data_IF_097155181977
#
_entry.id   IF_097155181977
#
_cell.length_a   1.000
_cell.length_b   1.000
_cell.length_c   1.000
_cell.angle_alpha   90.00
_cell.angle_beta   90.00
_cell.angle_gamma   90.00
#
_symmetry.space_group_name_H-M   'P 1'
#
loop_
_entity.id
_entity.type
_entity.pdbx_description
1 polymer ?
#
# COMPACT_ATOMS: atom_id res chain seq x y z
N UNK A 1 -14.77 -17.84 5.23
CA UNK A 1 -14.43 -18.68 4.28
C UNK A 1 -14.72 -17.34 2.85
N UNK A 2 -13.66 -17.08 2.84
CA UNK A 2 -13.24 -16.22 1.22
C UNK A 2 -12.94 -17.19 0.23
N UNK A 3 -14.34 -17.48 -0.68
CA UNK A 3 -14.69 -18.41 -1.70
C UNK A 3 -13.40 -17.28 -2.60
N UNK A 4 -12.52 -17.83 -3.84
CA UNK A 4 -12.28 -17.47 -5.04
C UNK A 4 -12.63 -18.24 -6.35
N UNK A 5 -13.58 -17.48 -7.08
CA UNK A 5 -13.71 -17.95 -8.56
C UNK A 5 -12.93 -17.39 -9.56
N UNK A 6 -12.16 -18.21 -10.40
CA UNK A 6 -11.64 -17.81 -11.36
C UNK A 6 -12.00 -18.63 -12.67
N UNK A 7 -11.39 -17.55 -13.63
CA UNK A 7 -11.70 -18.42 -14.99
C UNK A 7 -10.67 -18.04 -15.51
N UNK A 8 -10.41 -19.52 -16.52
CA UNK A 8 -9.06 -19.14 -17.22
C UNK A 8 -9.24 -19.38 -18.68
N UNK A 9 -8.73 -18.73 -19.47
CA UNK A 9 -9.47 -18.57 -21.14
C UNK A 9 -7.69 -18.85 -21.57
N UNK A 10 -7.50 -19.89 -22.05
CA UNK A 10 -6.43 -20.39 -23.09
C UNK A 10 -6.15 -21.53 -23.75
N UNK A 11 -6.40 -21.47 -24.95
CA UNK A 11 -6.41 -23.03 -25.97
C UNK A 11 -5.15 -23.90 -25.33
N UNK A 12 -4.15 -23.13 -24.83
CA UNK A 12 -3.35 -24.61 -24.50
C UNK A 12 -3.16 -24.96 -23.15
N UNK A 13 -3.84 -26.33 -22.99
CA UNK A 13 -3.56 -26.99 -21.54
C UNK A 13 -2.46 -27.49 -20.75
N UNK A 14 -1.24 -27.03 -21.95
CA UNK A 14 0.19 -27.33 -20.44
C UNK A 14 0.05 -26.09 -19.46
N UNK A 15 -0.26 -24.75 -20.59
CA UNK A 15 -0.29 -23.51 -19.66
C UNK A 15 -0.85 -23.45 -18.75
N UNK A 16 -2.60 -23.83 -19.05
CA UNK A 16 -3.52 -24.17 -18.41
C UNK A 16 -3.27 -24.64 -16.73
N UNK A 17 -2.56 -25.47 -17.16
CA UNK A 17 -2.36 -26.78 -15.86
C UNK A 17 -1.16 -25.84 -15.05
N UNK A 18 -0.28 -25.15 -15.82
CA UNK A 18 0.84 -24.43 -14.74
C UNK A 18 0.00 -23.63 -14.23
N UNK A 19 -1.00 -23.05 -14.54
CA UNK A 19 -1.81 -21.72 -13.77
C UNK A 19 -2.50 -22.03 -12.85
N UNK A 20 -3.19 -23.13 -13.02
CA UNK A 20 -3.81 -23.80 -11.80
C UNK A 20 -3.19 -24.45 -10.67
N UNK A 21 -1.49 -25.24 -11.37
CA UNK A 21 -1.02 -25.42 -9.92
C UNK A 21 -0.86 -24.19 -9.31
N UNK A 22 0.34 -23.53 -9.81
CA UNK A 22 0.70 -21.83 -9.05
C UNK A 22 -0.83 -21.19 -8.53
N UNK A 23 -1.62 -21.37 -8.61
CA UNK A 23 -2.79 -21.06 -8.30
C UNK A 23 -3.33 -21.84 -6.75
N UNK A 24 -2.71 -22.97 -7.05
CA UNK A 24 -3.25 -23.91 -5.35
C UNK A 24 -2.71 -24.30 -4.56
N UNK A 25 -1.39 -23.48 -4.92
CA UNK A 25 0.12 -23.56 -4.44
C UNK A 25 -0.64 -22.58 -3.00
N UNK A 26 -0.93 -21.46 -3.78
CA UNK A 26 -1.14 -20.10 -2.68
C UNK A 26 -2.40 -20.11 -1.93
N UNK A 27 -3.34 -20.80 -2.53
CA UNK A 27 -4.76 -20.74 -2.09
C UNK A 27 -5.21 -21.81 -1.33
N UNK A 28 -5.50 -22.32 -0.08
CA UNK A 28 -5.51 -22.84 1.03
C UNK A 28 -7.49 -23.52 1.54
N UNK A 29 -8.10 -22.12 0.86
CA UNK A 29 -9.63 -22.35 1.09
C UNK A 29 -10.20 -22.62 -0.45
N UNK A 30 -11.79 -22.46 -0.10
CA UNK A 30 -12.75 -23.22 -1.91
C UNK A 30 -12.25 -22.11 -2.48
N UNK A 31 -11.45 -22.78 -3.09
CA UNK A 31 -11.36 -22.39 -5.05
C UNK A 31 -12.62 -22.58 -6.06
N UNK A 32 -12.79 -21.91 -6.71
CA UNK A 32 -13.67 -22.32 -7.99
C UNK A 32 -12.91 -21.81 -9.55
N UNK A 33 -11.85 -23.09 -10.05
CA UNK A 33 -11.55 -22.63 -11.55
C UNK A 33 -12.73 -23.27 -12.42
N UNK A 34 -12.96 -21.70 -13.82
CA UNK A 34 -13.53 -22.67 -14.82
C UNK A 34 -12.38 -22.57 -16.11
N UNK A 35 -12.61 -23.28 -16.84
CA UNK A 35 -11.83 -23.20 -18.02
C UNK A 35 -12.55 -22.80 -18.90
N UNK A 36 -12.51 -21.94 -20.18
CA UNK A 36 -12.89 -22.18 -21.21
C UNK A 36 -11.28 -21.96 -22.61
N UNK A 37 -11.53 -22.73 -23.62
CA UNK A 37 -10.87 -22.87 -24.42
C UNK A 37 -10.74 -21.59 -25.79
N UNK A 38 -11.96 -20.66 -25.65
CA UNK A 38 -11.92 -19.85 -26.82
C UNK A 38 -13.01 -18.68 -26.19
N UNK A 39 -13.07 -17.58 -27.41
CA UNK A 39 -13.99 -16.75 -26.67
C UNK A 39 -15.04 -16.69 -26.51
N UNK A 40 -15.98 -17.81 -27.46
CA UNK A 40 -17.36 -18.12 -27.15
C UNK A 40 -17.78 -18.82 -25.92
N UNK A 41 -17.01 -19.77 -25.67
CA UNK A 41 -16.81 -20.67 -24.07
C UNK A 41 -16.74 -19.77 -23.01
N UNK A 42 -15.82 -18.70 -23.00
CA UNK A 42 -15.54 -17.69 -22.22
C UNK A 42 -16.97 -16.67 -21.97
N UNK A 43 -17.56 -16.26 -22.96
CA UNK A 43 -18.39 -15.59 -22.73
C UNK A 43 -19.68 -16.24 -21.94
N UNK A 44 -19.75 -17.41 -22.73
CA UNK A 44 -20.72 -18.15 -22.01
C UNK A 44 -20.23 -18.76 -20.58
N UNK A 45 -19.48 -18.12 -20.19
CA UNK A 45 -19.43 -18.98 -18.79
C UNK A 45 -19.65 -17.09 -17.88
N UNK A 46 -19.13 -16.51 -18.23
CA UNK A 46 -19.28 -14.92 -18.39
C UNK A 46 -20.59 -14.46 -17.75
N UNK A 47 -21.25 -15.14 -18.60
CA UNK A 47 -22.63 -14.78 -18.56
C UNK A 47 -23.54 -15.38 -17.77
N UNK A 48 -23.41 -16.77 -17.43
CA UNK A 48 -23.56 -17.69 -16.60
C UNK A 48 -23.50 -17.20 -14.79
N UNK A 49 -22.30 -16.92 -14.54
CA UNK A 49 -21.38 -16.59 -13.73
C UNK A 49 -20.54 -15.78 -13.34
N UNK A 50 -20.55 -15.09 -11.89
CA UNK A 50 -19.66 -14.36 -11.39
C UNK A 50 -18.37 -14.49 -11.31
N UNK A 51 -17.11 -14.11 -11.89
CA UNK A 51 -15.91 -14.46 -11.47
C UNK A 51 -14.89 -13.19 -10.54
N UNK A 52 -14.03 -14.11 -10.04
CA UNK A 52 -13.29 -12.59 -9.11
C UNK A 52 -11.82 -12.10 -10.28
N UNK A 53 -11.72 -13.45 -10.89
CA UNK A 53 -10.20 -13.07 -11.85
C UNK A 53 -10.35 -14.17 -13.37
N UNK A 54 -10.30 -13.08 -14.11
CA UNK A 54 -10.23 -13.55 -15.35
C UNK A 54 -8.82 -13.61 -15.80
N UNK A 55 -7.77 -14.54 -15.98
CA UNK A 55 -6.99 -14.92 -16.87
C UNK A 55 -7.23 -15.43 -18.11
N UNK A 56 -6.88 -14.31 -19.02
CA UNK A 56 -6.73 -14.40 -20.73
C UNK A 56 -5.31 -14.46 -21.50
N UNK A 57 -5.58 -15.78 -22.27
CA UNK A 57 -4.08 -15.72 -23.21
C UNK A 57 -4.82 -14.29 -24.29
N UNK A 58 -3.69 -13.77 -24.98
CA UNK A 58 -4.45 -12.93 -25.61
C UNK A 58 -4.30 -13.41 -27.49
N UNK A 59 -3.42 -14.73 -27.80
CA UNK A 59 -3.84 -15.27 -28.73
C UNK A 59 -4.43 -16.42 -29.14
N UNK A 60 -6.09 -16.82 -28.67
CA UNK A 60 -7.05 -18.01 -28.87
C UNK A 60 -7.72 -17.86 -29.97
N UNK A 61 -8.53 -19.03 -29.96
CA UNK A 61 -9.22 -19.19 -30.80
C UNK A 61 -10.47 -18.18 -30.45
N UNK A 62 -12.01 -17.82 -31.27
CA UNK A 62 -13.06 -17.32 -31.64
C UNK A 62 -13.89 -18.32 -31.02
N UNK A 63 -13.71 -19.51 -31.54
CA UNK A 63 -14.41 -20.51 -31.44
C UNK A 63 -14.16 -21.85 -31.15
N UNK A 64 -14.34 -22.85 -30.43
CA UNK A 64 -14.11 -24.32 -30.21
C UNK A 64 -13.56 -24.88 -32.08
N UNK A 65 -12.46 -25.60 -31.42
CA UNK A 65 -11.95 -25.70 -33.07
C UNK A 65 -11.56 -24.70 -34.10
N UNK A 66 -11.54 -23.36 -33.91
CA UNK A 66 -10.94 -22.69 -35.01
C UNK A 66 -9.77 -22.65 -34.38
N UNK A 67 -8.63 -22.25 -35.69
CA UNK A 67 -7.19 -21.62 -35.55
C UNK A 67 -7.01 -20.43 -34.43
N UNK A 68 -6.17 -20.44 -33.91
CA UNK A 68 -5.79 -19.53 -32.57
C UNK A 68 -5.76 -18.24 -33.10
N UNK A 69 -6.30 -17.12 -33.04
CA UNK A 69 -6.26 -15.55 -33.72
C UNK A 69 -5.76 -14.84 -32.70
N UNK A 70 -4.49 -14.01 -32.68
CA UNK A 70 -4.03 -13.13 -32.45
C UNK A 70 -4.87 -11.59 -31.91
N UNK A 71 -5.84 -11.63 -32.44
CA UNK A 71 -6.96 -10.78 -31.66
C UNK A 71 -7.74 -11.24 -30.53
N UNK A 72 -7.45 -12.39 -30.59
CA UNK A 72 -8.59 -13.28 -29.61
C UNK A 72 -9.21 -12.78 -28.15
N UNK A 73 -8.18 -12.55 -27.45
CA UNK A 73 -8.09 -11.91 -26.46
C UNK A 73 -8.85 -10.58 -26.47
N UNK A 74 -8.34 -9.89 -27.33
CA UNK A 74 -8.76 -8.28 -27.93
C UNK A 74 -9.69 -8.51 -27.91
N UNK A 75 -10.82 -9.09 -28.76
CA UNK A 75 -12.47 -9.45 -28.90
C UNK A 75 -12.85 -9.84 -27.99
N UNK A 76 -12.32 -10.67 -26.86
CA UNK A 76 -13.23 -10.53 -25.78
C UNK A 76 -13.02 -10.31 -24.51
N UNK A 77 -12.27 -9.27 -24.43
CA UNK A 77 -12.48 -7.63 -24.03
C UNK A 77 -13.45 -6.60 -24.47
N UNK A 78 -13.42 -6.13 -25.50
CA UNK A 78 -14.04 -5.58 -26.51
C UNK A 78 -16.35 -6.34 -26.00
N UNK A 79 -16.00 -7.51 -25.87
CA UNK A 79 -17.41 -8.09 -25.86
C UNK A 79 -17.90 -8.51 -24.66
N UNK A 80 -17.07 -8.17 -23.57
CA UNK A 80 -17.04 -7.30 -22.05
C UNK A 80 -17.77 -6.23 -21.81
N UNK A 81 -17.28 -5.28 -22.34
CA UNK A 81 -17.46 -3.88 -22.33
C UNK A 81 -18.80 -3.69 -23.64
N UNK A 82 -19.22 -4.90 -24.19
CA UNK A 82 -20.75 -4.61 -24.68
C UNK A 82 -21.79 -4.99 -24.07
N UNK A 83 -22.35 -3.41 -23.69
CA UNK A 83 -23.89 -3.76 -22.78
C UNK A 83 -25.03 -4.57 -23.54
N UNK A 84 -25.10 -5.47 -25.10
CA UNK A 84 -25.70 -6.06 -25.31
C UNK A 84 -25.64 -7.54 -25.06
N UNK A 85 -24.18 -7.56 -24.34
CA UNK A 85 -24.03 -9.45 -24.06
C UNK A 85 -24.97 -9.63 -22.78
N UNK A 86 -24.87 -8.62 -22.30
CA UNK A 86 -25.05 -8.91 -20.40
C UNK A 86 -24.30 -10.10 -19.85
N UNK A 87 -22.83 -9.75 -19.29
CA UNK A 87 -21.91 -10.73 -19.01
C UNK A 87 -21.21 -10.10 -17.92
N UNK A 88 -21.29 -10.66 -16.78
CA UNK A 88 -20.49 -10.42 -15.79
C UNK A 88 -19.19 -10.51 -15.65
N UNK A 89 -18.89 -8.94 -15.85
CA UNK A 89 -17.53 -8.48 -15.87
C UNK A 89 -17.17 -8.76 -14.75
N UNK A 90 -15.72 -9.46 -14.65
CA UNK A 90 -14.61 -10.18 -13.51
C UNK A 90 -14.12 -8.55 -12.95
N UNK A 91 -13.97 -8.97 -11.45
CA UNK A 91 -13.30 -7.89 -10.81
C UNK A 91 -12.07 -7.64 -11.37
N UNK A 92 -11.00 -8.79 -11.74
CA UNK A 92 -9.57 -8.38 -11.87
C UNK A 92 -10.25 -9.16 -13.18
N UNK A 93 -8.83 -8.49 -13.88
CA UNK A 93 -8.42 -9.22 -15.68
C UNK A 93 -7.18 -9.39 -15.90
N UNK A 94 -6.55 -10.18 -15.77
CA UNK A 94 -4.97 -10.44 -16.65
C UNK A 94 -4.66 -10.83 -18.15
N UNK A 95 -4.41 -10.41 -18.44
CA UNK A 95 -3.72 -10.80 -19.72
C UNK A 95 -2.34 -11.97 -19.19
N UNK A 96 -2.06 -13.39 -19.59
CA UNK A 96 -0.97 -14.23 -19.69
C UNK A 96 -0.75 -14.33 -21.21
N UNK A 97 0.53 -13.83 -21.62
CA UNK A 97 0.96 -14.53 -23.19
C UNK A 97 2.18 -14.20 -23.11
N UNK A 98 2.58 -15.27 -24.15
CA UNK A 98 4.32 -15.68 -24.67
C UNK A 98 4.62 -15.18 -25.42
N UNK A 99 3.65 -14.06 -26.45
CA UNK A 99 4.05 -13.24 -27.27
C UNK A 99 4.52 -11.56 -26.96
N UNK A 100 5.47 -11.26 -26.61
CA UNK A 100 5.96 -10.22 -26.03
C UNK A 100 5.20 -9.10 -26.73
N UNK A 101 5.33 -9.32 -28.44
CA UNK A 101 4.85 -8.19 -29.30
C UNK A 101 3.15 -7.61 -28.91
N UNK A 102 2.71 -8.47 -28.83
CA UNK A 102 0.74 -8.53 -28.33
C UNK A 102 0.56 -7.58 -26.94
N UNK A 103 1.91 -7.64 -26.08
CA UNK A 103 1.71 -6.83 -24.91
C UNK A 103 1.50 -4.88 -25.50
N UNK A 104 1.94 -4.70 -26.29
CA UNK A 104 1.77 -3.08 -26.36
C UNK A 104 0.66 -2.44 -27.26
N UNK A 105 -0.37 -3.78 -27.87
CA UNK A 105 -1.89 -3.76 -28.41
C UNK A 105 -2.55 -4.02 -27.79
N UNK A 106 -2.93 -3.77 -26.10
CA UNK A 106 -4.13 -4.42 -25.68
C UNK A 106 -4.55 -2.91 -24.59
N UNK A 107 -5.56 -2.30 -24.84
CA UNK A 107 -6.38 -1.84 -24.36
C UNK A 107 -7.39 -2.57 -23.56
N UNK A 108 -7.76 -2.05 -22.00
CA UNK A 108 -9.18 -2.46 -21.25
C UNK A 108 -8.29 -3.70 -20.28
N UNK A 109 -7.58 -4.57 -20.34
CA UNK A 109 -6.76 -5.79 -19.60
C UNK A 109 -6.06 -4.24 -18.28
N UNK A 110 -6.04 -5.28 -17.11
CA UNK A 110 -5.81 -4.64 -15.95
C UNK A 110 -4.13 -4.51 -16.31
N UNK A 111 -3.65 -5.84 -16.02
CA UNK A 111 -2.65 -5.98 -16.49
C UNK A 111 -2.19 -7.10 -17.21
N UNK A 112 -0.59 -7.05 -18.40
CA UNK A 112 -0.26 -8.18 -19.50
C UNK A 112 1.00 -8.89 -18.64
N UNK A 113 1.04 -10.03 -18.03
CA UNK A 113 2.26 -10.56 -17.89
C UNK A 113 3.01 -11.65 -19.20
N UNK A 114 4.07 -11.61 -19.10
CA UNK A 114 4.72 -12.23 -20.32
C UNK A 114 4.38 -14.27 -19.40
N UNK A 115 4.40 -14.82 -20.59
CA UNK A 115 3.82 -16.33 -20.09
C UNK A 115 5.27 -17.10 -20.61
N UNK A 116 6.45 -17.52 -19.24
CA UNK A 116 7.46 -18.61 -19.89
C UNK A 116 7.27 -19.80 -19.04
N UNK A 117 7.44 -20.49 -19.56
CA UNK A 117 6.99 -22.13 -18.47
C UNK A 117 8.79 -22.36 -17.39
N UNK A 118 9.59 -21.42 -17.74
CA UNK A 118 10.73 -21.94 -16.80
C UNK A 118 11.37 -20.75 -15.94
N UNK A 119 9.95 -19.45 -16.38
CA UNK A 119 10.01 -18.29 -15.31
C UNK A 119 9.47 -18.63 -14.05
N UNK A 120 9.81 -17.79 -12.99
CA UNK A 120 8.65 -17.96 -11.78
C UNK A 120 7.94 -16.41 -11.74
N UNK A 121 8.62 -15.19 -12.83
CA UNK A 121 8.00 -14.00 -12.46
C UNK A 121 6.70 -13.76 -12.68
N UNK A 122 6.27 -14.27 -13.42
CA UNK A 122 4.39 -14.46 -13.78
C UNK A 122 3.88 -15.17 -12.64
N UNK A 123 4.29 -16.48 -11.92
CA UNK A 123 4.17 -17.48 -11.11
C UNK A 123 3.83 -15.85 -9.80
N UNK A 124 4.91 -15.93 -9.57
CA UNK A 124 5.07 -14.53 -8.83
C UNK A 124 4.07 -13.60 -8.59
N UNK A 125 3.78 -12.85 -9.43
CA UNK A 125 2.82 -11.74 -9.70
C UNK A 125 1.32 -12.31 -9.95
N UNK A 126 0.90 -13.98 -9.97
CA UNK A 126 -0.06 -14.32 -10.04
C UNK A 126 -0.39 -14.92 -8.75
N UNK A 127 -0.08 -15.01 -7.67
CA UNK A 127 0.59 -15.72 -6.28
C UNK A 127 0.46 -14.38 -5.50
N UNK A 128 0.85 -13.16 -5.93
CA UNK A 128 0.58 -12.00 -5.03
C UNK A 128 -0.88 -10.93 -5.45
N UNK A 129 -1.16 -11.44 -6.94
CA UNK A 129 -2.91 -11.46 -6.86
C UNK A 129 -3.85 -12.16 -6.82
N UNK A 130 -3.79 -12.79 -6.38
CA UNK A 130 -4.98 -13.90 -5.90
C UNK A 130 -4.80 -13.88 -3.97
N UNK A 131 -3.34 -13.53 -3.22
CA UNK A 131 -3.68 -12.87 -2.05
C UNK A 131 -4.03 -11.83 -2.12
N UNK A 132 -3.81 -10.99 -2.96
CA UNK A 132 -4.58 -9.22 -3.20
C UNK A 132 -6.00 -9.54 -3.01
N UNK A 133 -6.80 -10.76 -3.76
CA UNK A 133 -8.30 -10.69 -4.10
C UNK A 133 -8.82 -11.35 -2.87
N UNK A 134 -7.83 -12.16 -1.83
CA UNK A 134 -8.23 -12.68 -1.37
C UNK A 134 -8.41 -11.50 0.20
N UNK A 135 -7.72 -10.81 0.04
CA UNK A 135 -7.84 -9.63 1.32
C UNK A 135 -9.20 -8.95 0.70
N UNK A 136 -8.80 -8.44 -0.73
CA UNK A 136 -9.93 -7.67 -1.10
C UNK A 136 -11.68 -8.48 -0.58
N UNK A 137 -11.44 -9.71 -0.59
CA UNK A 137 -12.90 -10.03 -0.06
C UNK A 137 -13.15 -10.30 1.47
N UNK A 138 -12.18 -10.50 2.23
CA UNK A 138 -12.21 -10.26 3.37
C UNK A 138 -12.62 -9.09 3.79
N UNK A 139 -11.97 -8.13 2.86
CA UNK A 139 -12.65 -6.33 3.21
C UNK A 139 -14.31 -6.18 2.99
N UNK A 140 -14.57 -7.20 1.75
CA UNK A 140 -16.14 -6.70 1.81
C UNK A 140 -17.24 -7.23 2.41
N UNK A 141 -16.89 -8.22 3.38
CA UNK A 141 -17.84 -8.40 4.30
C UNK A 141 -17.75 -7.57 5.77
N UNK A 142 -16.92 -6.85 5.76
CA UNK A 142 -16.79 -6.17 6.61
C UNK A 142 -17.14 -4.23 6.38
N UNK A 143 -18.69 -3.73 7.01
CA UNK A 143 -19.06 -2.74 6.88
C UNK A 143 -17.65 -1.75 6.27
N UNK A 144 -17.03 -1.54 4.82
CA UNK A 144 -16.07 -0.42 4.61
C UNK A 144 -16.67 0.71 5.38
N UNK A 145 -15.79 1.52 6.67
CA UNK A 145 -15.69 2.49 7.11
C UNK A 145 -13.93 3.05 6.69
N UNK A 146 -13.94 4.32 7.06
CA UNK A 146 -12.67 5.14 6.28
C UNK A 146 -11.43 4.76 6.85
N UNK A 147 -10.24 4.34 5.91
CA UNK A 147 -9.28 3.97 6.83
C UNK A 147 -8.37 4.27 6.32
N UNK A 148 -7.81 3.75 7.86
CA UNK A 148 -6.00 4.55 7.34
C UNK A 148 -4.67 3.41 7.13
N UNK A 149 -4.23 3.54 6.48
CA UNK A 149 -3.22 2.70 5.96
C UNK A 149 -1.47 2.66 6.45
N UNK A 150 -1.08 1.71 7.56
CA UNK A 150 -0.20 1.90 8.10
C UNK A 150 1.12 1.28 7.56
N UNK A 151 2.45 1.73 7.38
CA UNK A 151 3.68 1.11 7.09
C UNK A 151 3.80 -0.64 7.90
N UNK A 152 3.37 -0.19 9.05
CA UNK A 152 3.94 -1.41 10.20
C UNK A 152 2.83 -1.88 11.03
N UNK A 153 3.28 -2.71 11.87
CA UNK A 153 2.25 -3.36 13.13
C UNK A 153 2.72 -1.97 14.43
N UNK A 154 4.17 -2.05 14.34
CA UNK A 154 4.86 -0.62 15.24
C UNK A 154 3.54 0.63 15.32
N UNK A 155 3.50 1.07 14.04
CA UNK A 155 3.17 2.34 13.50
C UNK A 155 1.35 2.13 14.09
N UNK A 156 0.51 1.28 13.63
CA UNK A 156 -0.70 0.73 14.39
C UNK A 156 -0.71 0.92 15.39
N UNK A 157 -0.07 -0.09 16.54
CA UNK A 157 -0.14 0.59 17.60
C UNK A 157 0.09 1.73 18.25
N UNK A 158 1.22 2.82 17.85
CA UNK A 158 1.10 4.12 18.66
C UNK A 158 -0.03 4.64 17.82
N UNK A 159 -0.46 4.86 16.59
CA UNK A 159 -2.02 5.02 15.73
C UNK A 159 -2.95 4.98 17.01
N UNK A 160 -2.79 3.64 17.14
CA UNK A 160 -4.66 3.12 17.70
C UNK A 160 -4.57 3.86 19.40
N UNK A 161 -3.10 3.78 19.77
CA UNK A 161 -3.36 3.92 21.64
C UNK A 161 -3.37 6.07 21.29
N UNK A 162 -3.16 6.49 20.18
CA UNK A 162 -3.48 7.96 20.02
C UNK A 162 -5.01 8.10 20.08
N UNK A 163 -5.46 7.33 19.25
CA UNK A 163 -6.50 7.53 18.69
C UNK A 163 -7.52 7.26 20.19
N UNK A 164 -7.34 5.96 20.74
CA UNK A 164 -8.16 5.86 22.39
C UNK A 164 -7.94 6.79 23.17
N UNK A 165 -6.93 7.71 23.36
CA UNK A 165 -6.57 8.54 24.07
C UNK A 165 -7.27 10.05 23.94
N UNK A 166 -7.13 10.36 22.57
CA UNK A 166 -7.34 11.71 21.98
C UNK A 166 -8.44 11.91 21.16
N UNK A 167 -9.11 10.87 20.53
CA UNK A 167 -9.83 10.97 19.46
C UNK A 167 -11.06 9.73 20.08
N UNK A 168 -11.21 9.32 21.14
CA UNK A 168 -11.96 8.54 21.48
C UNK A 168 -13.73 8.02 21.04
N UNK A 169 -14.32 9.20 20.30
CA UNK A 169 -15.43 9.22 19.94
C UNK A 169 -15.22 8.89 18.02
N UNK A 170 -14.11 9.00 17.47
CA UNK A 170 -13.70 8.97 16.25
C UNK A 170 -13.23 7.44 16.44
N UNK A 171 -12.64 6.63 17.20
CA UNK A 171 -11.69 5.86 16.93
C UNK A 171 -12.81 4.27 16.10
N UNK A 172 -14.39 4.17 16.75
CA UNK A 172 -15.10 3.31 15.98
C UNK A 172 -15.52 3.69 14.01
N UNK A 173 -15.33 5.00 13.79
CA UNK A 173 -15.35 5.98 12.73
C UNK A 173 -14.29 5.17 11.49
N UNK A 174 -13.07 4.64 12.20
CA UNK A 174 -11.80 4.61 11.42
C UNK A 174 -11.21 2.80 11.63
N UNK A 175 -11.20 2.48 10.78
CA UNK A 175 -10.07 1.41 10.81
C UNK A 175 -8.56 1.66 10.11
N UNK A 176 -8.37 1.41 10.86
CA UNK A 176 -6.32 0.65 11.08
C UNK A 176 -5.72 -0.60 10.25
N UNK A 177 -5.18 -0.52 9.38
CA UNK A 177 -4.85 -1.71 8.43
C UNK A 177 -3.40 -1.50 8.49
N UNK A 178 -2.65 -2.71 8.27
CA UNK A 178 -1.48 -2.91 8.31
C UNK A 178 -1.45 -4.71 7.72
N UNK A 179 -0.08 -5.18 7.95
CA UNK A 179 0.03 -6.36 7.50
C UNK A 179 1.60 -6.89 8.51
N UNK A 180 1.49 -8.16 9.09
CA UNK A 180 2.50 -8.67 10.24
C UNK A 180 3.71 -8.31 9.38
N UNK A 181 4.07 -9.08 8.60
CA UNK A 181 5.12 -9.00 7.66
C UNK A 181 5.21 -8.85 5.93
N UNK A 182 6.28 -7.97 5.74
CA UNK A 182 6.34 -7.54 4.39
C UNK A 182 5.58 -6.22 4.38
N UNK A 183 5.72 -5.52 5.31
CA UNK A 183 4.68 -4.28 5.52
C UNK A 183 5.85 -3.26 4.78
N UNK A 184 5.62 -1.60 4.96
CA UNK A 184 6.49 -1.17 4.48
C UNK A 184 5.66 -0.22 3.55
N UNK A 185 6.34 1.25 3.13
CA UNK A 185 5.72 2.64 1.95
C UNK A 185 5.41 1.72 0.10
N UNK A 186 5.91 0.08 0.46
CA UNK A 186 5.34 -0.44 -1.30
C UNK A 186 3.30 -0.55 -0.75
N UNK A 187 3.52 -1.57 0.56
CA UNK A 187 2.18 -1.94 1.03
C UNK A 187 1.36 -1.03 0.54
N UNK A 188 1.45 -0.14 1.28
CA UNK A 188 0.37 1.33 1.69
C UNK A 188 0.67 1.78 -0.10
N UNK A 189 1.35 1.81 -0.59
CA UNK A 189 0.80 2.39 -1.85
C UNK A 189 -0.04 1.06 -2.20
N UNK A 190 0.37 -0.23 -2.67
CA UNK A 190 -0.83 -1.12 -2.94
C UNK A 190 -2.18 -0.86 -2.24
N UNK A 191 -2.45 -0.50 -1.35
CA UNK A 191 -3.75 -0.40 -0.40
C UNK A 191 -4.20 0.90 -1.21
N UNK A 192 -3.93 1.80 -1.02
CA UNK A 192 -4.00 3.27 -2.09
C UNK A 192 -4.89 3.03 -3.11
N UNK A 193 -3.74 2.41 -4.04
CA UNK A 193 -4.22 2.23 -5.37
C UNK A 193 -5.45 1.33 -5.59
N UNK A 194 -5.46 0.17 -4.66
CA UNK A 194 -6.93 -0.72 -4.28
C UNK A 194 -8.09 0.20 -3.90
N UNK A 195 -7.98 0.77 -3.09
CA UNK A 195 -8.77 1.94 -2.54
C UNK A 195 -9.59 2.93 -3.63
N UNK A 196 -8.43 3.02 -4.15
CA UNK A 196 -8.70 4.29 -4.92
C UNK A 196 -9.62 3.50 -6.33
N UNK A 197 -9.17 2.60 -6.88
CA UNK A 197 -10.07 1.89 -7.99
C UNK A 197 -11.13 1.19 -7.73
N UNK A 198 -11.41 1.10 -6.22
CA UNK A 198 -12.87 0.68 -6.22
C UNK A 198 -13.77 1.37 -5.88
N UNK A 199 -13.49 2.66 -5.93
CA UNK A 199 -14.28 3.73 -5.35
C UNK A 199 -15.83 3.83 -5.19
N UNK A 200 -15.33 3.19 -3.84
CA UNK A 200 -16.44 2.88 -2.12
C UNK A 200 -17.27 3.74 -1.89
N UNK A 201 -18.49 4.10 -1.91
CA UNK A 201 -19.55 5.05 -1.10
C UNK A 201 -20.12 4.90 -0.03
N UNK A 202 -19.34 5.81 1.18
CA UNK A 202 -20.16 5.82 2.48
C UNK A 202 -21.38 6.31 1.87
N UNK A 203 -22.05 6.95 1.46
CA UNK A 203 -23.38 7.38 1.01
C UNK A 203 -23.57 7.69 -0.39
N UNK A 204 -25.16 8.22 -1.17
CA UNK A 204 -25.43 8.64 -2.29
C UNK A 204 -24.52 9.72 -2.63
N UNK A 205 -23.79 9.59 -3.25
CA UNK A 205 -22.78 10.44 -4.20
C UNK A 205 -21.48 11.17 -3.26
N UNK A 206 -21.34 10.15 -2.06
CA UNK A 206 -19.98 10.62 -1.43
C UNK A 206 -19.43 9.14 -1.25
N UNK A 207 -18.27 9.35 -1.47
CA UNK A 207 -16.96 8.27 -1.65
C UNK A 207 -16.50 8.20 -0.20
N UNK A 208 -16.19 7.07 0.04
CA UNK A 208 -15.17 6.43 1.48
C UNK A 208 -13.88 7.26 1.25
N UNK A 209 -13.40 7.57 2.31
CA UNK A 209 -12.19 8.10 2.58
C UNK A 209 -10.98 6.76 2.81
N UNK A 210 -10.09 7.35 2.51
CA UNK A 210 -8.62 6.47 2.99
C UNK A 210 -7.61 7.15 3.34
N UNK A 211 -7.00 6.95 4.17
CA UNK A 211 -5.37 7.85 4.16
C UNK A 211 -4.21 6.94 4.04
N UNK A 212 -3.07 7.25 3.07
CA UNK A 212 -1.71 6.18 3.77
C UNK A 212 -1.17 7.19 4.69
N UNK A 213 -0.13 6.75 5.57
CA UNK A 213 0.87 7.51 6.35
C UNK A 213 1.99 6.57 5.69
N UNK A 214 3.14 7.72 5.21
CA UNK A 214 4.68 6.92 4.95
C UNK A 214 5.26 8.02 5.96
N UNK A 215 6.73 7.16 5.87
CA UNK A 215 7.86 7.15 6.41
C UNK A 215 8.39 8.70 5.27
N UNK A 216 9.08 9.52 5.69
CA UNK A 216 9.80 10.34 4.53
C UNK A 216 11.29 9.84 4.31
N UNK A 217 11.36 8.88 4.03
CA UNK A 217 12.53 7.90 3.51
C UNK A 217 12.26 8.02 2.34
N UNK A 218 13.22 7.12 1.40
CA UNK A 218 13.41 6.83 0.23
C UNK A 218 12.33 5.65 -0.47
N UNK A 219 12.26 4.92 0.15
CA UNK A 219 10.84 3.84 0.38
C UNK A 219 9.66 4.57 0.27
N UNK A 220 8.93 5.69 1.34
CA UNK A 220 8.12 6.66 1.24
C UNK A 220 8.03 7.17 -0.04
N UNK A 221 9.38 8.02 -0.63
CA UNK A 221 9.15 8.97 -1.34
C UNK A 221 8.62 8.07 -2.56
N UNK A 222 9.58 7.13 -3.07
CA UNK A 222 9.27 6.22 -4.38
C UNK A 222 7.62 5.36 -4.46
N UNK A 223 7.12 5.47 -3.52
CA UNK A 223 5.76 4.98 -3.24
C UNK A 223 4.56 5.77 -3.47
N UNK A 224 4.90 7.27 -3.32
CA UNK A 224 4.41 7.67 -3.99
C UNK A 224 4.05 8.43 -4.57
N UNK A 225 5.41 8.53 -4.79
CA UNK A 225 5.60 8.86 -6.74
C UNK A 225 4.94 7.82 -7.81
N UNK A 226 5.42 6.45 -7.62
CA UNK A 226 4.39 5.88 -8.00
C UNK A 226 3.09 5.98 -8.15
N UNK A 227 2.09 6.28 -7.26
CA UNK A 227 0.85 6.13 -6.99
C UNK A 227 0.68 7.44 -7.36
N UNK A 228 1.19 8.32 -7.37
CA UNK A 228 0.61 10.03 -8.51
C UNK A 228 1.20 9.99 -9.65
N UNK A 229 1.61 9.02 -9.98
CA UNK A 229 1.61 8.81 -11.49
C UNK A 229 1.09 7.77 -12.13
N UNK A 230 0.10 6.94 -11.11
CA UNK A 230 -0.68 5.65 -11.72
C UNK A 230 -2.38 6.74 -11.35
N UNK A 231 -2.31 7.77 -10.75
CA UNK A 231 -4.23 7.99 -10.66
C UNK A 231 -3.55 9.47 -10.05
N UNK A 232 -4.40 10.32 -11.84
CA UNK A 232 -4.58 11.66 -11.75
C UNK A 232 -5.49 12.10 -10.36
N UNK A 233 -5.29 13.46 -9.67
CA UNK A 233 -5.13 13.98 -8.84
C UNK A 233 -6.56 14.72 -8.55
N UNK A 234 -7.40 15.02 -9.85
CA UNK A 234 -8.52 15.40 -10.37
C UNK A 234 -9.14 14.31 -10.67
N UNK A 235 -9.31 12.75 -11.15
CA UNK A 235 -10.06 11.65 -11.31
C UNK A 235 -10.94 11.37 -10.07
N UNK A 236 -11.90 11.10 -10.10
CA UNK A 236 -12.67 10.05 -8.99
C UNK A 236 -12.17 9.17 -8.16
N UNK A 237 -10.49 8.49 -8.71
CA UNK A 237 -10.26 7.68 -7.84
C UNK A 237 -9.57 8.79 -6.60
N UNK A 238 -8.99 9.31 -7.34
CA UNK A 238 -7.76 10.43 -6.97
C UNK A 238 -8.28 11.12 -5.80
N UNK A 239 -9.65 11.41 -5.45
CA UNK A 239 -10.74 12.10 -4.68
C UNK A 239 -10.74 11.24 -3.62
N UNK A 240 -10.58 9.81 -3.76
CA UNK A 240 -10.96 8.56 -2.73
C UNK A 240 -9.97 8.30 -2.00
N UNK A 241 -8.58 8.95 -1.74
CA UNK A 241 -7.78 9.03 -0.83
C UNK A 241 -7.43 10.21 -0.57
N UNK A 242 -5.66 10.02 0.50
CA UNK A 242 -4.84 11.26 0.58
C UNK A 242 -3.46 10.62 1.66
N UNK A 243 -2.62 11.32 1.00
CA UNK A 243 -1.21 10.63 1.08
C UNK A 243 -0.96 11.91 2.54
N UNK A 244 -0.39 11.06 3.69
CA UNK A 244 0.13 12.07 4.53
C UNK A 244 1.98 11.81 4.59
N UNK A 245 2.66 12.30 5.07
CA UNK A 245 4.33 12.22 5.44
C UNK A 245 4.45 12.31 7.04
N UNK A 246 5.11 11.56 7.61
CA UNK A 246 5.91 11.41 8.75
C UNK A 246 6.68 13.17 8.78
N UNK A 247 6.63 13.90 9.42
CA UNK A 247 7.44 15.51 8.80
C UNK A 247 7.28 16.19 10.46
N UNK A 248 9.07 17.05 10.22
CA UNK A 248 9.05 18.19 11.14
C UNK A 248 8.05 18.97 11.58
N UNK A 249 6.72 18.75 10.78
CA UNK A 249 5.65 19.70 10.58
C UNK A 249 4.73 19.99 12.48
N UNK A 250 5.03 18.23 12.77
CA UNK A 250 4.36 18.02 13.93
C UNK A 250 5.49 17.89 15.01
N UNK A 251 6.18 17.65 15.02
CA UNK A 251 7.04 17.49 16.37
C UNK A 251 8.05 19.21 16.77
N UNK A 252 7.99 19.34 17.80
CA UNK A 252 8.14 21.05 17.92
C UNK A 252 10.14 20.79 17.98
N UNK A 253 10.74 20.15 18.03
CA UNK A 253 12.61 19.59 18.53
C UNK A 253 12.66 19.06 16.60
N UNK A 254 11.87 18.61 16.20
CA UNK A 254 12.25 18.31 15.12
C UNK A 254 12.38 19.75 14.28
N UNK A 255 11.71 20.37 14.40
CA UNK A 255 11.30 21.98 13.75
C UNK A 255 12.67 22.61 13.93
N UNK A 256 13.29 22.76 15.54
CA UNK A 256 13.80 23.30 15.85
C UNK A 256 14.99 23.05 15.24
N UNK A 257 15.29 21.21 15.11
CA UNK A 257 16.95 20.82 14.00
C UNK A 257 16.43 21.24 12.97
N UNK A 258 15.14 21.73 12.34
CA UNK A 258 15.58 21.78 10.76
C UNK A 258 15.45 23.48 10.87
N UNK A 259 15.52 24.22 11.47
CA UNK A 259 15.54 25.62 11.90
C UNK A 259 17.21 25.99 11.70
N UNK A 260 18.00 25.35 12.30
CA UNK A 260 19.06 25.14 12.71
C UNK A 260 19.86 24.49 11.77
N UNK A 261 19.43 24.01 10.12
CA UNK A 261 20.31 23.67 9.23
C UNK A 261 20.14 22.15 8.91
N UNK A 262 19.72 21.18 9.83
CA UNK A 262 19.53 19.77 10.04
C UNK A 262 18.47 19.26 9.36
N UNK A 263 18.58 18.49 8.24
CA UNK A 263 17.64 17.50 8.09
C UNK A 263 17.95 15.91 7.66
N UNK A 264 16.67 15.05 8.25
CA UNK A 264 17.21 13.68 8.11
C UNK A 264 15.53 12.91 7.72
N UNK A 265 15.54 11.83 7.03
CA UNK A 265 14.22 11.14 6.81
C UNK A 265 13.55 10.73 8.10
N UNK A 266 12.55 11.01 8.13
CA UNK A 266 12.07 10.56 9.71
C UNK A 266 10.81 9.55 9.52
N UNK A 267 11.06 8.50 10.42
CA UNK A 267 9.50 7.71 10.96
C UNK A 267 9.33 8.32 11.91
N UNK A 268 8.02 7.26 12.30
CA UNK A 268 6.76 7.29 13.33
C UNK A 268 7.33 7.44 14.56
N UNK A 269 8.81 7.16 15.16
CA UNK A 269 9.01 7.50 16.45
C UNK A 269 10.22 8.13 16.53
N UNK A 270 10.05 8.82 15.76
CA UNK A 270 10.47 10.43 15.43
C UNK A 270 10.01 11.85 15.96
N UNK A 271 8.24 11.43 15.72
CA UNK A 271 7.70 11.91 16.44
C UNK A 271 7.24 11.99 18.03
N UNK A 272 7.86 10.80 18.48
CA UNK A 272 7.77 10.61 19.83
C UNK A 272 8.44 11.28 20.40
N UNK A 273 7.89 11.85 22.06
CA UNK A 273 8.71 12.97 22.65
C UNK A 273 10.17 12.44 23.10
N UNK A 274 11.05 13.28 23.07
CA UNK A 274 12.14 13.26 23.78
C UNK A 274 12.73 12.20 24.71
N UNK A 275 11.55 12.06 25.93
CA UNK A 275 11.45 11.25 26.98
C UNK A 275 11.72 10.05 27.09
N UNK A 276 10.56 9.84 26.19
CA UNK A 276 10.66 8.07 25.54
C UNK A 276 11.87 8.19 24.97
N UNK A 277 12.66 8.51 24.06
CA UNK A 277 13.77 8.35 23.34
C UNK A 277 15.18 8.52 24.49
N UNK A 278 15.08 9.36 25.65
CA UNK A 278 16.24 8.88 26.86
C UNK A 278 16.05 7.70 28.09
N UNK A 279 14.71 7.26 27.27
CA UNK A 279 14.55 5.97 28.21
C UNK A 279 14.94 4.86 27.14
N UNK A 280 14.75 4.88 26.11
CA UNK A 280 15.30 3.96 24.32
C UNK A 280 17.02 3.79 24.80
N UNK A 281 17.26 5.02 24.84
CA UNK A 281 18.64 5.27 25.05
C UNK A 281 19.63 4.38 26.29
N UNK A 282 18.74 4.76 27.38
CA UNK A 282 19.04 4.20 28.64
C UNK A 282 18.99 2.21 28.77
N UNK A 283 18.21 1.95 27.37
CA UNK A 283 18.37 0.57 27.33
C UNK A 283 18.82 -0.21 26.24
N UNK A 284 19.66 0.80 25.32
CA UNK A 284 20.81 0.27 24.38
C UNK A 284 19.57 0.09 23.42
N UNK A 285 18.23 0.99 23.42
CA UNK A 285 17.67 0.42 21.97
C UNK A 285 17.47 1.51 21.06
N UNK A 286 18.74 2.06 20.90
CA UNK A 286 19.00 3.42 19.75
C UNK A 286 20.12 2.91 19.76
N UNK A 287 20.26 2.67 17.72
CA UNK A 287 21.20 2.87 17.10
C UNK A 287 21.74 4.18 16.35
N UNK A 288 23.10 3.92 16.15
CA UNK A 288 22.98 5.53 15.41
C UNK A 288 22.35 5.49 13.96
N UNK A 289 22.46 6.69 13.46
CA UNK A 289 21.68 6.95 12.28
C UNK A 289 22.77 6.63 10.53
N UNK A 290 22.26 6.39 9.78
CA UNK A 290 23.28 6.55 8.77
C UNK A 290 23.27 8.18 8.26
N UNK A 291 24.56 8.73 8.91
CA UNK A 291 24.96 10.04 8.69
C UNK A 291 24.89 10.82 7.40
N UNK A 292 25.04 9.75 5.81
CA UNK A 292 24.77 9.74 4.59
C UNK A 292 23.13 10.70 4.22
N UNK A 293 22.68 10.14 5.12
CA UNK A 293 21.09 10.44 4.66
C UNK A 293 20.53 12.01 5.72
N UNK A 294 21.52 12.10 6.18
CA UNK A 294 21.21 13.36 6.91
C UNK A 294 21.50 14.77 5.96
N UNK A 295 21.12 15.76 5.58
CA UNK A 295 21.02 16.76 4.93
C UNK A 295 21.32 18.22 5.74
N UNK A 296 22.61 18.73 5.38
CA UNK A 296 22.85 19.99 5.85
C UNK A 296 22.88 21.00 5.21
N UNK A 297 22.12 22.20 5.17
CA UNK A 297 21.94 23.29 5.33
C UNK A 297 22.94 24.37 5.00
N UNK A 298 24.06 24.55 4.22
CA UNK A 298 25.39 25.07 4.10
C UNK A 298 24.65 26.40 4.34
N UNK A 299 23.85 27.23 3.68
CA UNK A 299 23.36 28.81 4.34
C UNK A 299 22.70 28.80 5.62
N UNK A 300 22.14 27.90 6.99
CA UNK A 300 22.02 27.86 7.90
C UNK A 300 23.43 27.33 9.00
N UNK A 301 24.32 26.54 8.24
CA UNK A 301 25.12 25.21 9.40
C UNK A 301 26.14 25.62 8.50
N UNK A 302 27.55 26.28 8.89
CA UNK A 302 28.54 26.36 8.35
C UNK A 302 29.38 24.73 8.79
N UNK A 303 28.32 23.70 8.48
CA UNK A 303 28.96 22.02 8.65
C UNK A 303 29.03 21.06 7.44
N UNK A 304 30.17 20.55 7.16
CA UNK A 304 29.81 19.56 6.27
C UNK A 304 29.00 18.46 6.79
N UNK A 305 28.26 17.29 6.26
CA UNK A 305 27.99 16.19 6.70
C UNK A 305 28.90 15.11 7.12
N UNK A 306 30.09 15.25 6.49
CA UNK A 306 31.00 14.48 7.27
C UNK A 306 31.67 14.75 8.25
N UNK A 307 31.10 15.64 8.81
CA UNK A 307 31.75 16.47 10.44
C UNK A 307 30.61 16.19 11.44
N UNK A 308 29.53 16.04 11.12
CA UNK A 308 28.55 15.59 12.18
C UNK A 308 28.81 14.63 13.30
N UNK A 309 29.33 15.11 14.33
CA UNK A 309 29.56 14.58 15.39
C UNK A 309 28.56 14.89 16.91
N UNK A 310 29.10 14.47 18.16
CA UNK A 310 28.34 14.98 19.20
C UNK A 310 28.97 16.44 19.57
N UNK A 311 30.63 16.45 19.37
CA UNK A 311 31.06 17.76 19.87
C UNK A 311 30.72 18.86 18.85
N UNK A 312 30.44 18.46 17.58
CA UNK A 312 30.35 19.43 16.17
C UNK A 312 29.05 20.20 16.71
N UNK A 313 28.22 19.15 16.65
CA UNK A 313 26.74 19.89 17.31
C UNK A 313 26.55 20.67 18.66
N UNK A 314 27.45 20.23 19.01
CA UNK A 314 27.25 21.23 20.71
C UNK A 314 27.85 22.75 20.44
N UNK A 315 29.14 22.35 19.46
CA UNK A 315 29.53 23.96 19.13
C UNK A 315 28.78 24.31 18.64
N UNK A 316 27.73 24.06 17.78
CA UNK A 316 26.69 24.52 17.09
C UNK A 316 25.85 24.54 17.47
N UNK A 317 25.67 25.11 19.50
CA UNK A 317 24.36 25.02 20.14
C UNK A 317 23.15 24.26 19.29
N UNK A 318 23.58 22.87 19.41
CA UNK A 318 22.44 21.83 19.19
C UNK A 318 22.58 21.10 20.86
N UNK A 319 20.96 21.30 21.42
CA UNK A 319 20.83 20.42 23.03
C UNK A 319 21.11 19.06 22.51
N UNK A 320 21.24 18.53 23.79
CA UNK A 320 21.40 17.18 24.21
C UNK A 320 20.27 16.57 23.44
N UNK A 321 19.03 16.65 23.42
CA UNK A 321 17.67 16.35 23.13
C UNK A 321 17.73 16.11 21.86
N UNK A 322 18.54 17.57 20.89
CA UNK A 322 18.35 17.21 19.64
C UNK A 322 19.80 16.22 18.87
N UNK A 323 20.98 16.64 20.12
CA UNK A 323 21.66 15.94 19.10
C UNK A 323 21.46 14.14 19.33
N UNK A 324 21.09 14.01 20.44
CA UNK A 324 20.31 12.15 20.74
C UNK A 324 19.86 11.75 19.51
N UNK A 325 18.93 12.90 18.54
CA UNK A 325 17.71 12.43 17.61
C UNK A 325 18.31 12.50 16.34
N UNK A 326 18.80 13.43 16.14
CA UNK A 326 19.82 13.52 14.71
C UNK A 326 21.16 12.28 14.90
N UNK A 327 21.50 12.10 15.63
CA UNK A 327 22.59 11.14 15.36
C UNK A 327 22.36 9.59 15.60
N UNK A 328 21.15 9.38 16.23
CA UNK A 328 20.47 8.32 16.48
C UNK A 328 19.34 7.84 16.11
N UNK A 329 18.75 6.65 15.90
CA UNK A 329 17.09 5.80 15.39
C UNK A 329 16.57 5.08 16.43
N UNK A 330 15.71 4.66 16.64
CA UNK A 330 15.51 3.47 17.29
C UNK A 330 15.70 2.11 16.33
N UNK A 331 16.74 1.13 16.99
CA UNK A 331 16.98 -0.02 16.29
C UNK A 331 15.60 -0.55 15.62
N UNK A 332 15.86 -1.40 14.48
CA UNK A 332 14.45 -1.75 13.97
C UNK A 332 14.21 -3.49 14.69
N UNK A 333 15.26 -4.25 15.63
CA UNK A 333 14.50 -4.95 16.69
C UNK A 333 14.08 -4.33 17.79
N UNK A 334 14.45 -3.32 17.87
CA UNK A 334 13.65 -2.53 19.41
C UNK A 334 12.61 -1.62 19.06
N UNK A 335 11.97 -1.69 17.85
CA UNK A 335 11.12 -0.84 17.79
C UNK A 335 9.48 -1.44 18.45
N UNK A 336 9.05 -2.63 18.16
CA UNK A 336 8.12 -3.01 19.03
C UNK A 336 8.31 -2.94 20.67
N UNK A 337 9.46 -2.52 21.12
CA UNK A 337 9.44 -2.62 22.34
C UNK A 337 9.40 -1.11 22.46
N UNK A 338 9.78 -0.68 21.87
CA UNK A 338 9.79 1.12 21.93
C UNK A 338 8.04 1.30 21.97
N UNK A 339 7.19 0.98 20.94
CA UNK A 339 6.14 1.56 20.55
C UNK A 339 5.53 0.96 21.76
N UNK A 340 5.69 0.06 22.37
CA UNK A 340 5.23 -0.67 23.71
C UNK A 340 5.34 0.05 24.97
N UNK A 341 6.32 0.88 24.80
CA UNK A 341 6.44 1.42 26.26
C UNK A 341 6.17 2.90 25.94
N UNK A 342 5.93 3.39 24.76
CA UNK A 342 5.44 4.44 24.40
C UNK A 342 4.18 4.40 25.32
N UNK A 343 3.61 3.47 24.66
CA UNK A 343 1.69 3.13 25.50
C UNK A 343 1.90 3.29 26.49
N UNK A 344 2.78 2.71 27.36
CA UNK A 344 2.74 2.66 28.75
C UNK A 344 3.16 4.29 29.87
N UNK A 345 3.61 5.22 28.82
CA UNK A 345 3.95 6.22 29.78
C UNK A 345 2.85 6.89 29.49
N UNK A 346 2.87 8.50 29.86
CA UNK A 346 2.17 9.49 29.58
C UNK A 346 1.56 9.75 28.09
N UNK A 347 0.58 10.25 27.72
CA UNK A 347 0.21 10.33 26.72
C UNK A 347 0.23 11.44 25.82
N UNK A 348 1.06 12.34 26.71
CA UNK A 348 1.28 13.65 26.31
C UNK A 348 2.49 13.37 25.55
N UNK A 349 3.33 12.40 25.74
CA UNK A 349 4.46 11.81 24.93
C UNK A 349 3.63 11.38 23.41
N UNK A 350 2.83 11.70 22.81
CA UNK A 350 2.69 11.52 21.54
C UNK A 350 1.24 12.66 21.16
N UNK A 351 1.75 13.45 21.57
CA UNK A 351 1.57 14.88 21.28
C UNK A 351 1.54 15.36 19.70
N UNK A 352 2.28 14.89 19.04
CA UNK A 352 3.00 15.01 17.75
C UNK A 352 2.04 14.09 17.11
N UNK A 353 2.25 13.27 17.25
CA UNK A 353 1.37 12.31 16.60
C UNK A 353 -0.24 12.51 17.02
N UNK A 354 -0.78 13.49 17.94
CA UNK A 354 -1.98 13.60 17.88
C UNK A 354 -2.30 14.49 16.86
N UNK A 355 -0.95 15.45 16.82
CA UNK A 355 -1.19 17.36 15.65
C UNK A 355 -1.40 15.94 13.64
N UNK A 356 -0.43 14.96 13.53
CA UNK A 356 -0.62 14.25 12.41
C UNK A 356 -2.21 13.61 12.55
N UNK A 357 -2.95 13.16 13.63
CA UNK A 357 -3.91 12.59 13.25
C UNK A 357 -5.10 13.40 13.38
N UNK A 358 -4.59 14.63 13.90
CA UNK A 358 -5.90 16.25 13.27
C UNK A 358 -6.13 16.03 12.13
N UNK A 359 -4.85 16.30 10.91
CA UNK A 359 -4.51 15.88 9.59
C UNK A 359 -5.29 15.05 8.97
N UNK A 360 -5.09 14.03 9.27
CA UNK A 360 -5.85 12.45 9.02
C UNK A 360 -7.46 12.99 9.45
N UNK A 361 -7.67 13.06 10.28
CA UNK A 361 -9.07 12.94 10.76
C UNK A 361 -10.04 14.22 9.42
N UNK A 362 -8.92 15.19 9.18
CA UNK A 362 -9.30 16.66 8.52
C UNK A 362 -9.73 15.97 6.76
N UNK A 363 -8.44 14.81 6.64
CA UNK A 363 -8.72 14.17 5.06
C UNK A 363 -9.26 13.29 4.83
N UNK A 364 -10.02 12.56 6.06
CA UNK A 364 -11.10 11.52 5.83
C UNK A 364 -12.39 12.03 6.19
N UNK A 365 -12.78 13.65 6.19
CA UNK A 365 -13.86 14.33 6.13
C UNK A 365 -14.07 13.86 7.67
N UNK A 366 -13.40 13.69 8.79
CA UNK A 366 -14.53 13.27 10.05
C UNK A 366 -14.55 14.51 10.68
N UNK A 367 -15.79 15.28 11.06
CA UNK A 367 -15.84 15.68 12.04
C UNK A 367 -15.63 16.00 13.48
N UNK A 368 -14.40 16.42 13.55
CA UNK A 368 -13.81 16.62 14.99
C UNK A 368 -15.47 17.03 16.21
N UNK A 369 -15.29 15.84 17.17
CA UNK A 369 -16.65 16.71 18.00
C UNK A 369 -15.89 17.87 19.04
N UNK A 370 -15.68 19.00 19.09
CA UNK A 370 -14.94 20.01 19.61
C UNK A 370 -15.10 19.72 21.41
#
# INVERSE_FOLDING_TARGET
MNHISILIVDDDLNKISSIINTVKEVFSETLSIKQASCVQEAIENLQNKEFHLLITDLQMPLKYDDQPNNNGGNMLIKQLYKSKNRVNVPMYIVGLTQFEELKNNFEGIWKIWHFDSSSEIWKNNLRDLIFHISLVKSRVKTNKIETIFLEGPTDKIIIEFCLKHFFENEIDKIYLETINYGGGASWVQRQLFIWAKSLTLKAKDKYLKAVGIFDDDEAGKIAIDNLTNEIDSNSAEGKTFSILKNSYKYSVILKSIKSKGITFPTTMEDLILIDCWKVANAKGWLVQRDLKKIKVDSSLLKLKNLEISEKTLRDHNFTEDEILLILNKVSDDYKKQFSNMVCTLDKENLISIKHLLVDVLKKLKIDLIS
#
